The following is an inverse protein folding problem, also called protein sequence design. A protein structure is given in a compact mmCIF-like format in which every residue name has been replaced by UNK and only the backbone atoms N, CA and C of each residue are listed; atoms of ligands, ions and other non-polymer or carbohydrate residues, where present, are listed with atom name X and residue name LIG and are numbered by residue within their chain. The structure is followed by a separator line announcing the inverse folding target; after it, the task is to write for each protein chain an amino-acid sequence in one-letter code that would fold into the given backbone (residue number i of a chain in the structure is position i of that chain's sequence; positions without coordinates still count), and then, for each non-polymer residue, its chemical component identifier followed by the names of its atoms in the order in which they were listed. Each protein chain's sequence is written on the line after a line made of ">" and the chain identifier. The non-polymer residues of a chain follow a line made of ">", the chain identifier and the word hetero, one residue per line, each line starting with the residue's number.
data_IF_109615365552
#
_entry.id   IF_109615365552
#
_cell.length_a   1.000
_cell.length_b   1.000
_cell.length_c   1.000
_cell.angle_alpha   90.00
_cell.angle_beta   90.00
_cell.angle_gamma   90.00
#
_symmetry.space_group_name_H-M   'P 1'
#
loop_
_entity.id
_entity.type
_entity.pdbx_description
1 polymer ?
#
# COMPACT_ATOMS: atom_id res chain seq x y z
N UNK A 1 11.68 -14.62 24.51
CA UNK A 1 11.05 -12.95 24.21
C UNK A 1 11.91 -12.97 22.98
N UNK A 2 11.45 -13.41 22.23
CA UNK A 2 12.49 -13.81 21.06
C UNK A 2 11.77 -13.34 19.53
N UNK A 3 10.88 -13.32 19.85
CA UNK A 3 10.22 -12.87 18.61
C UNK A 3 10.30 -11.75 17.52
N UNK A 4 10.57 -10.67 17.97
CA UNK A 4 11.30 -9.65 17.00
C UNK A 4 12.52 -9.85 16.76
N UNK A 5 13.54 -10.79 17.30
CA UNK A 5 14.37 -10.50 16.44
C UNK A 5 14.38 -11.90 14.93
N UNK A 6 13.01 -12.48 14.92
CA UNK A 6 13.32 -13.50 13.78
C UNK A 6 12.42 -12.24 12.64
N UNK A 7 11.32 -11.74 13.27
CA UNK A 7 11.26 -10.57 11.91
C UNK A 7 12.34 -9.66 10.94
N UNK A 8 13.10 -8.53 12.16
CA UNK A 8 14.18 -8.40 12.09
C UNK A 8 15.22 -8.79 11.02
N UNK A 9 15.15 -10.22 11.20
CA UNK A 9 16.38 -11.36 10.40
C UNK A 9 15.82 -11.32 9.03
N UNK A 10 14.73 -11.53 8.37
CA UNK A 10 13.58 -11.58 7.76
C UNK A 10 13.26 -10.46 6.88
N UNK A 11 12.58 -9.90 7.74
CA UNK A 11 12.20 -8.18 6.63
C UNK A 11 13.38 -7.68 6.29
N UNK A 12 13.39 -7.64 4.80
CA UNK A 12 14.41 -6.86 4.08
C UNK A 12 13.60 -5.11 3.60
N UNK A 13 14.29 -4.07 4.11
CA UNK A 13 13.70 -2.87 3.68
C UNK A 13 14.35 -2.29 2.22
N UNK A 14 13.30 -2.72 1.46
CA UNK A 14 13.66 -2.30 0.22
C UNK A 14 13.85 -0.43 0.05
N UNK A 15 14.49 -0.05 -0.90
CA UNK A 15 15.39 0.78 -1.99
C UNK A 15 14.37 1.89 -2.11
N UNK A 16 14.57 3.07 -2.50
CA UNK A 16 13.99 4.33 -2.57
C UNK A 16 12.89 3.84 -3.88
N UNK A 17 13.92 3.06 -5.05
CA UNK A 17 12.70 2.34 -6.24
C UNK A 17 11.17 2.08 -5.89
N UNK A 18 11.14 1.41 -4.69
CA UNK A 18 9.91 1.10 -4.48
C UNK A 18 9.10 1.85 -3.99
N UNK A 19 9.60 2.83 -3.05
CA UNK A 19 8.92 4.61 -2.62
C UNK A 19 8.19 4.73 -3.82
N UNK A 20 9.30 4.95 -5.11
CA UNK A 20 8.77 5.72 -6.66
C UNK A 20 7.76 4.88 -7.49
N UNK A 21 7.66 3.37 -7.10
CA UNK A 21 7.00 2.40 -7.92
C UNK A 21 5.55 2.68 -7.09
N UNK A 22 5.38 2.47 -5.48
CA UNK A 22 4.49 2.53 -5.12
C UNK A 22 3.89 3.65 -3.98
N UNK A 23 3.84 4.99 -4.41
CA UNK A 23 3.60 6.11 -3.57
C UNK A 23 1.59 5.68 -2.99
N UNK A 24 0.88 5.43 -3.96
CA UNK A 24 -0.33 5.41 -3.86
C UNK A 24 -0.62 5.17 -2.19
N UNK A 25 -0.15 3.50 -2.37
CA UNK A 25 0.18 1.82 -0.95
C UNK A 25 0.65 3.02 -0.28
N UNK A 26 1.81 3.54 -0.22
CA UNK A 26 2.78 4.71 1.02
C UNK A 26 1.69 5.57 1.41
N UNK A 27 1.12 6.00 0.83
CA UNK A 27 0.21 7.17 1.36
C UNK A 27 -1.21 6.55 1.75
N UNK A 28 -1.61 5.40 0.96
CA UNK A 28 -3.18 5.13 1.87
C UNK A 28 -3.04 4.68 3.16
N UNK A 29 -1.59 4.10 4.02
CA UNK A 29 -1.61 4.72 5.12
C UNK A 29 -1.96 5.59 5.82
N UNK A 30 -1.92 6.93 5.54
CA UNK A 30 -1.99 8.12 6.11
C UNK A 30 -3.56 8.63 6.08
N UNK A 31 -4.39 7.87 4.80
CA UNK A 31 -5.81 8.76 4.60
C UNK A 31 -6.77 8.20 5.05
N UNK A 32 -7.20 7.83 6.00
CA UNK A 32 -8.26 7.63 7.03
C UNK A 32 -8.67 8.69 7.78
N UNK A 33 -9.80 8.75 8.40
CA UNK A 33 -10.35 9.58 9.11
C UNK A 33 -9.64 9.48 10.37
N UNK A 34 -9.64 10.97 11.22
CA UNK A 34 -8.83 10.42 12.32
C UNK A 34 -9.14 9.72 13.74
N UNK A 35 -10.65 8.81 13.60
CA UNK A 35 -10.82 8.04 14.59
C UNK A 35 -10.40 6.89 14.75
N UNK A 36 -9.88 6.08 13.01
CA UNK A 36 -9.32 4.68 13.38
C UNK A 36 -8.13 4.95 13.39
N UNK A 37 -6.71 4.53 14.35
CA UNK A 37 -5.45 4.60 14.47
C UNK A 37 -5.01 3.97 12.92
N UNK A 38 -3.78 5.19 12.41
CA UNK A 38 -2.88 4.88 11.10
C UNK A 38 -2.80 3.11 10.91
N UNK A 39 -3.51 2.40 10.14
CA UNK A 39 -2.59 0.97 10.26
C UNK A 39 -2.08 1.18 8.79
N UNK A 40 -1.05 0.55 8.94
CA UNK A 40 -0.27 0.05 7.54
C UNK A 40 -0.87 -0.57 6.69
N UNK A 41 -0.54 -0.97 5.62
CA UNK A 41 -1.20 -1.52 4.67
C UNK A 41 -0.15 -2.88 4.19
N UNK A 42 -0.99 -3.61 4.37
CA UNK A 42 -0.18 -5.32 4.40
C UNK A 42 -0.40 -5.40 2.76
N UNK A 43 0.57 -5.84 1.96
CA UNK A 43 0.36 -6.27 0.66
C UNK A 43 0.70 -7.84 0.52
N UNK A 44 -0.10 -8.89 1.23
CA UNK A 44 0.39 -10.27 1.24
C UNK A 44 -0.18 -11.24 0.07
N UNK A 45 0.63 -12.48 -0.10
CA UNK A 45 -0.08 -13.81 -0.10
C UNK A 45 0.75 -14.70 0.14
N UNK A 46 -0.16 -15.66 0.47
CA UNK A 46 -0.05 -17.00 0.80
C UNK A 46 -0.45 -18.64 0.18
N UNK A 47 0.34 -19.39 0.35
CA UNK A 47 0.33 -21.01 -0.33
C UNK A 47 -0.21 -22.14 1.23
N UNK A 48 0.26 -23.30 0.53
CA UNK A 48 0.84 -24.64 1.66
C UNK A 48 1.63 -23.73 2.54
N UNK A 49 3.18 -23.41 1.83
CA UNK A 49 4.21 -23.54 2.41
C UNK A 49 4.58 -21.88 3.11
N UNK A 50 4.43 -20.81 2.21
CA UNK A 50 4.90 -19.59 2.65
C UNK A 50 3.97 -18.83 2.39
N UNK A 51 4.38 -17.82 3.32
CA UNK A 51 3.89 -16.41 3.66
C UNK A 51 4.83 -15.32 2.90
N UNK A 52 4.59 -14.28 1.85
CA UNK A 52 5.27 -13.25 1.71
C UNK A 52 4.34 -11.64 2.20
N UNK A 53 4.68 -11.40 2.57
CA UNK A 53 3.97 -9.84 2.94
C UNK A 53 5.07 -8.52 2.61
N UNK A 54 4.50 -7.06 2.16
CA UNK A 54 5.36 -6.05 2.21
C UNK A 54 4.23 -5.17 3.08
N UNK A 55 5.23 -4.28 3.85
CA UNK A 55 4.28 -3.06 4.70
C UNK A 55 4.53 -2.07 4.16
N UNK A 56 4.07 -1.73 3.55
CA UNK A 56 3.50 -0.20 2.95
C UNK A 56 2.82 1.03 4.34
N UNK A 57 3.78 2.10 4.66
CA UNK A 57 3.51 2.87 5.31
C UNK A 57 3.90 4.29 5.47
N UNK A 58 3.35 5.40 5.69
CA UNK A 58 3.83 6.71 4.56
C UNK A 58 4.91 7.17 5.86
N UNK A 59 5.78 6.76 6.57
CA UNK A 59 6.38 6.69 7.37
C UNK A 59 7.74 5.84 6.94
N UNK A 60 8.80 5.94 6.79
CA UNK A 60 9.94 4.69 6.62
C UNK A 60 10.16 3.99 5.71
N UNK A 61 11.19 3.15 5.54
CA UNK A 61 11.13 2.29 4.55
C UNK A 61 10.35 1.05 4.17
N UNK A 62 10.04 0.72 2.28
CA UNK A 62 9.10 -0.49 2.47
C UNK A 62 9.81 -1.96 3.35
N UNK A 63 9.27 -2.53 4.12
CA UNK A 63 9.54 -3.79 4.59
C UNK A 63 9.20 -5.07 3.74
N UNK A 64 9.65 -5.76 2.99
CA UNK A 64 9.98 -7.12 2.73
C UNK A 64 10.07 -8.02 3.29
N UNK A 65 8.96 -9.38 3.66
CA UNK A 65 9.26 -9.90 4.61
C UNK A 65 8.73 -11.06 4.13
N UNK A 66 9.35 -12.58 3.68
CA UNK A 66 9.40 -13.77 3.49
C UNK A 66 10.00 -15.25 4.16
N UNK A 67 9.17 -15.86 4.54
CA UNK A 67 8.77 -17.23 5.49
C UNK A 67 7.96 -17.92 5.06
N UNK A 68 8.83 -19.44 5.46
CA UNK A 68 7.15 -20.79 5.31
C UNK A 68 7.05 -20.79 6.43
N UNK A 69 5.46 -21.30 6.83
CA UNK A 69 4.91 -21.41 7.90
C UNK A 69 5.83 -22.32 8.82
N UNK A 70 6.44 -22.99 9.08
CA UNK A 70 7.00 -23.75 9.75
C UNK A 70 8.06 -23.11 11.03
N UNK A 71 8.73 -22.13 9.63
CA UNK A 71 9.72 -20.68 10.55
C UNK A 71 8.97 -19.65 11.01
N UNK A 72 7.82 -19.53 10.89
CA UNK A 72 6.96 -18.74 11.56
C UNK A 72 6.19 -19.44 12.81
N UNK A 73 5.85 -20.45 12.93
CA UNK A 73 5.21 -21.48 13.91
C UNK A 73 6.69 -21.70 14.99
N UNK A 74 7.89 -21.80 14.55
CA UNK A 74 8.99 -22.22 15.60
C UNK A 74 9.40 -20.75 16.44
N UNK A 75 8.69 -19.35 15.93
CA UNK A 75 9.16 -18.30 16.65
C UNK A 75 8.60 -16.85 16.56
N UNK A 76 7.42 -16.87 15.57
CA UNK A 76 7.16 -15.59 15.54
C UNK A 76 5.42 -15.71 14.90
N UNK A 77 4.79 -16.74 15.62
CA UNK A 77 3.42 -16.44 15.84
C UNK A 77 2.91 -15.89 16.37
N UNK A 78 3.44 -15.32 17.60
CA UNK A 78 3.06 -14.32 18.32
C UNK A 78 2.69 -12.89 17.63
N UNK A 79 3.99 -12.67 16.98
CA UNK A 79 4.49 -11.39 16.31
C UNK A 79 3.44 -11.32 14.87
N UNK A 80 2.87 -12.67 14.23
CA UNK A 80 2.23 -12.26 12.72
C UNK A 80 0.78 -12.28 13.34
N UNK A 81 0.24 -13.13 14.37
CA UNK A 81 -1.03 -12.46 15.17
C UNK A 81 -1.11 -11.16 15.31
N UNK A 82 -0.26 -10.60 16.20
CA UNK A 82 -0.40 -8.70 16.21
C UNK A 82 -0.46 -8.16 14.76
N UNK A 83 0.38 -8.79 13.73
CA UNK A 83 0.07 -7.88 12.33
C UNK A 83 -0.71 -8.19 11.63
N UNK A 84 -1.25 -9.35 11.85
CA UNK A 84 -2.78 -9.31 11.68
C UNK A 84 -3.78 -8.99 11.78
N UNK A 85 -3.75 -8.65 13.15
CA UNK A 85 -5.13 -7.34 13.99
C UNK A 85 -4.85 -6.33 14.06
N UNK A 86 -3.54 -5.81 13.15
CA UNK A 86 -3.73 -4.27 13.32
C UNK A 86 -3.34 -3.59 12.24
N UNK A 87 -2.97 -4.61 11.34
CA UNK A 87 -2.85 -3.59 9.67
C UNK A 87 -4.33 -3.85 8.80
N UNK A 88 -4.35 -3.27 7.67
CA UNK A 88 -5.03 -3.62 6.75
C UNK A 88 -4.61 -4.36 5.82
N UNK A 89 -5.08 -5.40 5.25
CA UNK A 89 -4.15 -6.51 4.39
C UNK A 89 -4.98 -6.78 2.50
N UNK A 90 -4.33 -6.74 1.90
CA UNK A 90 -4.47 -7.10 0.52
C UNK A 90 -4.11 -8.29 0.39
N UNK A 91 -5.58 -9.32 -0.02
CA UNK A 91 -4.68 -10.40 -0.65
C UNK A 91 -5.25 -10.45 -2.23
N UNK A 92 -4.45 -11.84 -2.94
CA UNK A 92 -4.27 -12.09 -4.09
C UNK A 92 -6.37 -12.65 -4.04
N UNK A 93 -6.27 -13.39 -3.37
CA UNK A 93 -7.74 -14.72 -3.32
C UNK A 93 -8.13 -14.71 -2.07
N UNK A 94 -9.55 -15.73 -2.03
CA UNK A 94 -9.81 -16.52 -0.81
C UNK A 94 -9.11 -17.48 -0.16
N UNK A 95 -8.59 -17.91 -1.55
CA UNK A 95 -7.44 -19.03 -1.25
C UNK A 95 -5.93 -18.78 -0.11
N UNK A 96 -5.60 -17.61 -0.80
CA UNK A 96 -4.28 -17.26 0.54
C UNK A 96 -5.33 -16.68 1.27
N UNK A 97 -6.53 -15.80 1.73
CA UNK A 97 -6.97 -15.78 3.03
C UNK A 97 -7.48 -17.51 4.23
N UNK A 98 -7.87 -18.34 3.12
CA UNK A 98 -7.37 -19.75 3.90
C UNK A 98 -6.25 -20.18 4.08
N UNK A 99 -5.29 -20.07 3.54
CA UNK A 99 -3.92 -21.03 4.02
C UNK A 99 -3.48 -19.76 4.94
N UNK A 100 -3.84 -17.78 5.49
CA UNK A 100 -3.58 -17.32 6.31
C UNK A 100 -4.49 -17.85 7.94
N UNK A 101 -5.98 -18.40 7.41
CA UNK A 101 -6.68 -18.50 8.84
C UNK A 101 -6.42 -20.10 8.92
N UNK A 102 -5.84 -20.80 8.41
CA UNK A 102 -5.64 -22.17 8.42
C UNK A 102 -4.26 -22.38 9.61
N UNK A 103 -3.04 -21.51 9.34
CA UNK A 103 -1.79 -21.78 10.02
C UNK A 103 -1.67 -20.44 11.73
N UNK A 104 -2.46 -19.48 10.96
CA UNK A 104 -3.13 -18.36 11.96
C UNK A 104 -4.24 -17.75 12.48
N UNK A 105 -4.61 -16.99 11.93
CA UNK A 105 -6.30 -16.38 12.26
C UNK A 105 -6.48 -15.11 11.07
N UNK A 106 -7.81 -15.17 10.96
CA UNK A 106 -8.36 -13.95 9.67
C UNK A 106 -8.02 -13.08 9.73
N UNK A 107 -7.45 -12.31 9.07
CA UNK A 107 -7.37 -10.67 8.88
C UNK A 107 -8.24 -10.27 9.36
N UNK A 108 -8.56 -8.82 10.10
CA UNK A 108 -10.13 -8.52 10.34
C UNK A 108 -10.23 -7.01 9.17
N UNK A 109 -9.11 -6.27 8.65
CA UNK A 109 -9.23 -5.45 8.05
C UNK A 109 -8.85 -6.22 6.55
N UNK A 110 -9.51 -6.97 5.74
CA UNK A 110 -9.47 -7.78 4.69
C UNK A 110 -10.05 -6.81 3.08
N UNK A 111 -8.90 -7.39 2.07
CA UNK A 111 -9.26 -6.68 1.20
C UNK A 111 -8.75 -7.95 -0.07
N UNK A 112 -9.79 -8.19 -1.09
CA UNK A 112 -8.76 -9.02 -2.40
C UNK A 112 -8.72 -7.91 -3.44
N UNK A 113 -7.87 -8.07 -4.38
CA UNK A 113 -7.32 -7.44 -5.20
C UNK A 113 -7.93 -8.85 -6.37
N UNK A 114 -8.88 -10.02 -6.61
CA UNK A 114 -9.40 -10.84 -7.51
C UNK A 114 -7.93 -11.18 -8.62
N UNK A 115 -6.88 -11.36 -7.78
CA UNK A 115 -6.12 -11.62 -9.26
C UNK A 115 -4.63 -12.53 -8.31
N UNK A 116 -4.51 -13.84 -8.50
CA UNK A 116 -3.42 -14.74 -8.55
C UNK A 116 -2.08 -14.45 -8.43
N UNK A 117 -1.07 -15.03 -7.87
CA UNK A 117 0.11 -14.53 -8.06
C UNK A 117 0.81 -16.16 -8.55
N UNK A 118 0.85 -15.99 -9.71
CA UNK A 118 1.21 -17.57 -10.29
C UNK A 118 2.54 -17.31 -10.07
N UNK A 119 2.96 -18.78 -9.77
CA UNK A 119 4.48 -19.30 -9.13
C UNK A 119 4.40 -19.16 -7.71
N UNK A 120 3.21 -18.33 -6.75
CA UNK A 120 3.37 -18.43 -5.41
C UNK A 120 4.25 -17.50 -5.02
N UNK A 121 4.10 -16.76 -3.62
CA UNK A 121 4.22 -15.77 -3.02
C UNK A 121 5.67 -15.55 -3.24
N UNK A 122 6.51 -16.79 -3.72
CA UNK A 122 8.00 -16.43 -3.48
C UNK A 122 8.86 -15.98 -4.78
N UNK A 123 7.66 -16.14 -5.79
CA UNK A 123 8.28 -15.67 -7.20
C UNK A 123 7.96 -14.05 -7.08
N UNK A 124 9.37 -13.53 -7.33
CA UNK A 124 9.45 -11.66 -7.20
C UNK A 124 8.49 -11.23 -8.23
N UNK A 125 8.81 -12.02 -9.44
CA UNK A 125 7.91 -11.12 -10.57
C UNK A 125 6.69 -11.34 -10.49
N UNK A 126 6.31 -12.06 -10.24
CA UNK A 126 4.33 -12.17 -10.12
C UNK A 126 3.94 -11.67 -9.16
N UNK A 127 4.42 -11.52 -8.00
CA UNK A 127 4.36 -10.64 -6.84
C UNK A 127 4.26 -9.30 -6.68
N UNK A 128 5.69 -9.07 -7.73
CA UNK A 128 5.47 -7.25 -8.22
C UNK A 128 4.37 -6.74 -8.69
N UNK A 129 3.64 -7.92 -9.87
CA UNK A 129 2.43 -7.79 -10.48
C UNK A 129 1.64 -7.75 -9.88
N UNK A 130 1.44 -8.24 -8.78
CA UNK A 130 0.27 -8.08 -7.81
C UNK A 130 0.60 -6.61 -6.97
N UNK A 131 1.41 -6.25 -6.05
CA UNK A 131 1.71 -4.71 -5.72
C UNK A 131 1.00 -4.16 -6.81
N UNK A 132 1.49 -4.01 -8.27
CA UNK A 132 1.05 -3.27 -9.42
C UNK A 132 -0.50 -3.24 -9.20
N UNK A 133 -1.08 -4.24 -9.37
CA UNK A 133 -2.52 -4.04 -9.00
C UNK A 133 -3.14 -3.13 -7.81
N UNK A 134 -2.63 -3.77 -6.72
CA UNK A 134 -3.65 -2.84 -5.73
C UNK A 134 -2.79 -1.52 -5.36
N UNK A 135 -1.75 -1.06 -6.24
CA UNK A 135 -1.22 -0.09 -6.13
C UNK A 135 -2.18 0.86 -6.95
N UNK A 136 -2.60 0.40 -8.39
CA UNK A 136 -3.63 0.87 -8.93
C UNK A 136 -5.11 1.31 -8.79
N UNK A 137 -5.28 -0.18 -7.46
CA UNK A 137 -6.59 0.37 -7.05
C UNK A 137 -6.44 1.33 -6.03
N UNK A 138 -5.39 1.70 -5.30
CA UNK A 138 -5.39 2.80 -4.26
C UNK A 138 -5.27 4.22 -5.60
N UNK A 139 -4.22 4.40 -6.40
CA UNK A 139 -4.30 5.61 -7.60
C UNK A 139 -5.68 5.82 -8.19
N UNK A 140 -6.79 5.01 -8.10
CA UNK A 140 -8.45 5.07 -8.32
C UNK A 140 -9.33 5.77 -7.19
N UNK A 141 -8.73 5.23 -6.06
CA UNK A 141 -9.24 6.05 -4.44
C UNK A 141 -9.19 7.39 -4.49
N UNK A 142 -10.30 8.05 -4.98
CA UNK A 142 -10.53 9.34 -4.89
C UNK A 142 -9.77 10.34 -4.11
N UNK A 143 -9.58 10.24 -2.58
CA UNK A 143 -9.03 10.35 -1.41
C UNK A 143 -7.36 10.55 -1.68
N UNK A 144 -7.06 9.20 -2.23
CA UNK A 144 -5.60 9.16 -2.44
C UNK A 144 -4.91 9.98 -3.70
N UNK A 145 -6.03 9.74 -4.66
CA UNK A 145 -5.82 10.24 -5.75
C UNK A 145 -5.53 12.43 -5.77
N UNK A 146 -6.20 12.63 -5.21
CA UNK A 146 -6.36 13.88 -4.49
C UNK A 146 -5.27 14.81 -4.13
N UNK A 147 -4.89 13.54 -3.05
CA UNK A 147 -3.29 13.72 -2.21
C UNK A 147 -1.89 13.63 -3.40
N UNK A 148 -2.09 12.84 -4.03
CA UNK A 148 -1.03 12.35 -5.14
C UNK A 148 -1.25 13.11 -6.24
N UNK A 149 -2.36 13.74 -7.02
CA UNK A 149 -2.49 14.95 -7.74
C UNK A 149 -3.49 16.16 -7.39
N UNK A 150 -2.70 16.88 -6.50
CA UNK A 150 -3.54 18.25 -5.96
C UNK A 150 -4.01 18.84 -7.59
N UNK A 151 -5.15 19.34 -7.63
CA UNK A 151 -5.61 20.08 -8.55
C UNK A 151 -5.00 21.61 -9.24
N UNK A 152 -3.60 21.86 -8.70
CA UNK A 152 -3.07 22.53 -8.63
C UNK A 152 -1.93 23.10 -9.78
N UNK A 153 -1.73 21.74 -10.12
CA UNK A 153 -0.20 21.69 -11.02
C UNK A 153 -1.07 21.51 -13.14
N UNK A 154 -2.21 21.46 -13.13
CA UNK A 154 -2.88 21.59 -14.24
C UNK A 154 -3.95 22.67 -15.06
N UNK A 155 -3.88 23.59 -13.72
CA UNK A 155 -4.61 25.01 -13.88
C UNK A 155 -3.43 25.76 -14.63
N UNK A 156 -3.42 24.85 -16.05
CA UNK A 156 -2.59 26.31 -17.03
C UNK A 156 -3.10 27.40 -16.77
N UNK A 157 -1.84 28.71 -16.84
CA UNK A 157 -1.58 29.95 -17.18
C UNK A 157 -2.52 30.35 -18.56
N UNK A 158 -3.66 30.17 -18.62
CA UNK A 158 -4.31 30.39 -19.83
C UNK A 158 -5.79 30.48 -19.52
N UNK A 159 -5.80 31.64 -18.86
CA UNK A 159 -6.93 32.72 -18.67
C UNK A 159 -6.40 34.09 -19.40
N UNK A 160 -6.54 34.41 -20.89
CA UNK A 160 -7.01 35.59 -21.49
C UNK A 160 -6.38 36.42 -21.47
N UNK A 161 -4.93 36.52 -21.77
CA UNK A 161 -4.89 38.09 -22.37
C UNK A 161 -4.92 38.18 -24.13
N UNK A 162 -6.75 38.76 -24.02
CA UNK A 162 -7.36 38.67 -24.97
C UNK A 162 -7.87 40.30 -24.90
N UNK A 163 -7.57 41.14 -25.39
CA UNK A 163 -8.03 42.94 -25.45
C UNK A 163 -9.82 42.89 -25.32
N UNK A 164 -10.02 44.61 -24.44
CA UNK A 164 -11.03 45.23 -24.87
C UNK A 164 -10.16 46.23 -25.20
N UNK A 165 -9.63 46.91 -26.44
CA UNK A 165 -9.72 48.59 -26.41
C UNK A 165 -10.99 49.21 -26.43
N UNK A 166 -10.72 50.41 -25.74
CA UNK A 166 -11.58 51.46 -25.94
C UNK A 166 -12.68 52.03 -24.79
N UNK A 167 -12.49 53.05 -24.34
CA UNK A 167 -12.74 54.42 -23.49
C UNK A 167 -12.26 55.35 -23.05
N UNK A 168 -12.21 56.19 -23.37
CA UNK A 168 -11.46 57.30 -22.84
C UNK A 168 -12.46 58.20 -22.30
N UNK A 169 -12.56 58.79 -21.06
CA UNK A 169 -12.99 59.95 -20.66
C UNK A 169 -12.38 61.15 -20.44
N UNK A 170 -12.64 61.85 -20.90
CA UNK A 170 -12.24 63.41 -21.22
C UNK A 170 -11.90 64.01 -20.06
N UNK A 171 -10.90 65.07 -19.76
CA UNK A 171 -10.72 66.18 -18.31
C UNK A 171 -10.95 67.52 -19.05
N UNK A 172 -12.05 68.00 -18.23
CA UNK A 172 -12.55 69.56 -18.51
C UNK A 172 -11.42 70.77 -17.97
N UNK A 173 -11.81 71.21 -18.65
CA UNK A 173 -10.49 72.93 -18.51
C UNK A 173 -11.02 73.40 -17.07
#
# INVERSE_FOLDING_TARGET
>A
MDSNSFFLKRAVARDSDWQVSYPALSMASSIDAVDERRKQIVVAAADETDLRMVFFSSLGAILDFQASWTEIDAGARGWLAFTIRWNRWWLPSLKDAQWIEHNAFAPTDLRFANRDVEGGPTDTTSFRRYLDAVELQYRRDETVSRVLFPDGLYRGDSATHLHADGQHPLLPE
#
